data_IF_367883500925
#
_entry.id   IF_367883500925
#
_cell.length_a   1.000
_cell.length_b   1.000
_cell.length_c   1.000
_cell.angle_alpha   90.00
_cell.angle_beta   90.00
_cell.angle_gamma   90.00
#
_symmetry.space_group_name_H-M   'P 1'
#
loop_
_entity.id
_entity.type
_entity.pdbx_description
1 polymer ?
#
# COMPACT_ATOMS: atom_id res chain seq x y z
N UNK A 1 22.19 -15.93 -24.86
CA UNK A 1 22.13 -16.79 -23.93
C UNK A 1 21.84 -15.66 -22.53
N UNK A 2 22.72 -14.74 -22.38
CA UNK A 2 22.90 -13.96 -21.23
C UNK A 2 21.75 -13.01 -21.34
N UNK A 3 21.26 -12.21 -22.13
CA UNK A 3 19.35 -12.14 -22.31
C UNK A 3 18.43 -11.81 -22.03
N UNK A 4 18.26 -13.85 -21.87
CA UNK A 4 17.58 -14.53 -21.86
C UNK A 4 17.53 -14.57 -19.86
N UNK A 5 18.57 -14.77 -19.48
CA UNK A 5 18.92 -15.03 -18.03
C UNK A 5 18.56 -13.18 -17.56
N UNK A 6 18.94 -12.04 -17.97
CA UNK A 6 18.74 -10.66 -17.59
C UNK A 6 17.31 -10.81 -17.47
N UNK A 7 16.65 -10.58 -18.81
CA UNK A 7 15.10 -10.68 -18.63
C UNK A 7 14.50 -11.60 -17.89
N UNK A 8 14.65 -12.81 -17.26
CA UNK A 8 14.22 -13.87 -16.30
C UNK A 8 14.32 -13.04 -14.70
N UNK A 9 15.51 -12.33 -14.83
CA UNK A 9 15.95 -12.02 -13.27
C UNK A 9 15.37 -10.62 -13.30
N UNK A 10 15.04 -10.11 -14.45
CA UNK A 10 14.21 -8.74 -14.36
C UNK A 10 12.91 -8.96 -14.26
N UNK A 11 12.00 -9.91 -14.29
CA UNK A 11 10.95 -10.82 -14.38
C UNK A 11 10.27 -11.25 -12.59
N UNK A 12 11.69 -12.13 -12.40
CA UNK A 12 11.48 -12.35 -10.85
C UNK A 12 11.88 -11.56 -10.16
N UNK A 13 12.67 -10.24 -10.13
CA UNK A 13 12.78 -9.16 -9.44
C UNK A 13 11.51 -8.56 -9.35
N UNK A 14 11.06 -7.73 -10.44
CA UNK A 14 9.52 -7.84 -10.15
C UNK A 14 8.81 -8.00 -9.73
N UNK A 15 8.48 -9.72 -9.72
CA UNK A 15 7.53 -10.30 -9.34
C UNK A 15 7.72 -10.60 -7.57
N UNK A 16 9.12 -10.31 -7.70
CA UNK A 16 9.45 -10.35 -5.80
C UNK A 16 9.35 -9.23 -5.12
N UNK A 17 8.91 -8.03 -5.78
CA UNK A 17 8.83 -6.54 -5.03
C UNK A 17 7.37 -6.53 -5.43
N UNK A 18 6.47 -7.06 -6.34
CA UNK A 18 5.36 -7.06 -5.65
C UNK A 18 4.82 -7.73 -5.19
N UNK A 19 5.19 -9.27 -4.41
CA UNK A 19 4.80 -9.89 -3.69
C UNK A 19 5.26 -9.08 -2.25
N UNK A 20 6.48 -8.46 -1.94
CA UNK A 20 6.64 -7.86 -1.11
C UNK A 20 5.99 -6.59 -0.60
N UNK A 21 5.42 -5.92 -1.84
CA UNK A 21 4.80 -4.62 -1.62
C UNK A 21 3.22 -5.24 -1.34
N UNK A 22 2.52 -6.28 -1.88
CA UNK A 22 1.55 -6.99 -1.47
C UNK A 22 1.14 -7.28 0.22
N UNK A 23 2.51 -7.86 0.84
CA UNK A 23 2.26 -8.17 2.10
C UNK A 23 2.42 -6.86 3.05
N UNK A 24 2.98 -6.03 2.82
CA UNK A 24 3.40 -4.47 3.07
C UNK A 24 1.60 -3.74 3.31
N UNK A 25 1.06 -4.28 2.42
CA UNK A 25 -0.55 -3.73 2.06
C UNK A 25 -1.49 -4.11 2.45
N UNK A 26 -1.21 -5.44 2.52
CA UNK A 26 -2.37 -6.49 3.22
C UNK A 26 -1.74 -6.33 4.91
N UNK A 27 -0.92 -5.96 5.34
CA UNK A 27 -0.96 -5.59 6.65
C UNK A 27 -1.38 -4.12 6.94
N UNK A 28 -1.28 -3.15 5.90
CA UNK A 28 -1.75 -2.34 6.27
C UNK A 28 -3.29 -2.00 6.25
N UNK A 29 -3.81 -2.58 5.60
CA UNK A 29 -5.46 -3.32 5.29
C UNK A 29 -6.07 -3.81 6.61
N UNK A 30 -4.65 -4.60 7.38
CA UNK A 30 -5.66 -5.20 8.61
C UNK A 30 -5.41 -3.92 9.69
N UNK A 31 -4.65 -3.38 9.85
CA UNK A 31 -4.13 -2.33 10.50
C UNK A 31 -5.23 -1.18 10.49
N UNK A 32 -5.76 -1.05 9.89
CA UNK A 32 -6.78 0.29 9.16
C UNK A 32 -8.02 -0.26 9.40
N UNK A 33 -8.88 -1.60 8.81
CA UNK A 33 -10.10 -2.08 8.97
C UNK A 33 -9.99 -3.07 10.07
N UNK A 34 -9.35 -3.59 10.83
CA UNK A 34 -9.62 -4.85 11.39
C UNK A 34 -9.92 -3.88 13.09
N UNK A 35 -10.92 -4.52 13.60
CA UNK A 35 -11.61 -3.86 15.15
C UNK A 35 -10.27 -4.54 16.15
N UNK A 36 -9.74 -5.55 16.09
CA UNK A 36 -9.02 -6.05 16.83
C UNK A 36 -7.88 -5.20 16.74
N UNK A 37 -7.43 -4.52 16.35
CA UNK A 37 -6.37 -3.61 15.88
C UNK A 37 -6.05 -2.59 16.90
N UNK A 38 -4.64 -2.69 17.95
CA UNK A 38 -4.52 -1.81 18.74
C UNK A 38 -4.32 -0.41 18.39
N UNK A 39 -4.93 0.80 19.23
CA UNK A 39 -5.04 1.86 18.56
C UNK A 39 -3.78 2.86 17.94
N UNK A 40 -2.78 2.29 19.34
CA UNK A 40 -1.62 2.78 19.04
C UNK A 40 -1.00 2.82 17.33
N UNK A 41 -0.95 1.31 16.67
CA UNK A 41 -1.01 1.12 15.37
C UNK A 41 -1.76 2.32 14.28
N UNK A 42 -3.24 2.27 14.66
CA UNK A 42 -4.10 3.26 13.62
C UNK A 42 -3.92 4.31 13.68
N UNK A 43 -3.70 5.10 14.81
CA UNK A 43 -3.11 6.13 15.12
C UNK A 43 -1.71 6.99 14.41
N UNK A 44 -1.43 5.99 13.62
CA UNK A 44 -0.09 6.50 13.24
C UNK A 44 -0.33 6.66 11.52
N UNK A 45 -1.48 6.03 10.82
CA UNK A 45 -2.26 6.05 9.88
C UNK A 45 -3.42 7.38 10.29
N UNK A 46 -3.22 8.47 9.49
CA UNK A 46 -4.45 9.35 9.22
C UNK A 46 -4.74 9.57 7.79
N UNK A 47 -5.95 9.58 7.89
CA UNK A 47 -6.69 10.03 6.04
C UNK A 47 -6.35 11.22 6.20
N UNK A 48 -6.23 12.11 4.69
CA UNK A 48 -6.14 13.49 4.70
C UNK A 48 -7.53 13.85 4.75
N UNK A 49 -8.40 13.28 4.16
CA UNK A 49 -9.92 13.62 4.15
C UNK A 49 -11.01 13.97 4.83
N UNK A 50 -10.78 13.15 6.67
CA UNK A 50 -11.91 13.36 6.95
C UNK A 50 -12.53 14.74 7.59
N UNK A 51 -12.07 15.95 7.16
CA UNK A 51 -12.39 17.07 7.53
C UNK A 51 -12.99 17.91 6.35
N UNK A 52 -13.19 17.44 5.71
CA UNK A 52 -14.44 18.05 4.28
C UNK A 52 -15.12 17.41 3.38
N UNK A 53 -16.44 17.58 2.72
CA UNK A 53 -17.15 17.22 2.24
C UNK A 53 -16.93 17.19 0.69
N UNK A 54 -15.59 17.46 0.19
CA UNK A 54 -15.04 18.01 -1.26
C UNK A 54 -15.10 16.34 -1.79
N UNK A 55 -15.25 16.37 -3.06
CA UNK A 55 -14.88 14.80 -3.90
C UNK A 55 -13.83 14.72 -3.72
N UNK A 56 -12.59 14.95 -3.34
CA UNK A 56 -11.28 14.84 -3.38
C UNK A 56 -11.52 13.77 -1.88
N UNK A 57 -12.39 14.10 -0.75
CA UNK A 57 -12.32 13.55 0.49
C UNK A 57 -12.60 11.88 0.68
N UNK A 58 -13.40 11.36 -0.10
CA UNK A 58 -13.70 9.92 -0.66
C UNK A 58 -12.62 9.08 -1.22
N UNK A 59 -11.41 9.76 -1.52
CA UNK A 59 -10.19 9.47 -2.20
C UNK A 59 -8.85 8.43 -0.82
N UNK A 60 -9.98 8.22 0.47
CA UNK A 60 -9.25 7.50 1.40
C UNK A 60 -7.46 7.33 1.26
N UNK A 61 -7.01 9.09 1.09
CA UNK A 61 -5.73 8.69 1.00
C UNK A 61 -5.16 9.33 2.37
N UNK A 62 -3.78 8.72 2.22
CA UNK A 62 -3.37 8.64 3.90
C UNK A 62 -1.90 9.54 3.85
N UNK A 63 -2.07 10.12 4.59
CA UNK A 63 -1.50 11.14 5.36
C UNK A 63 0.00 11.11 5.29
N UNK A 64 0.59 11.35 5.00
CA UNK A 64 2.72 11.10 4.63
C UNK A 64 2.67 11.58 6.15
N UNK A 65 3.69 10.52 7.02
CA UNK A 65 4.59 11.38 8.10
C UNK A 65 5.51 11.69 7.92
N UNK A 66 5.79 13.15 8.48
CA UNK A 66 6.57 14.00 8.33
C UNK A 66 8.04 13.38 9.04
N UNK A 67 8.92 12.87 8.70
CA UNK A 67 10.33 12.85 9.13
C UNK A 67 11.53 13.39 9.04
N UNK A 68 12.66 13.11 9.27
CA UNK A 68 14.19 14.23 9.47
C UNK A 68 14.97 13.40 8.79
N UNK A 69 14.67 11.62 9.49
CA UNK A 69 15.62 10.54 9.24
C UNK A 69 15.77 10.27 7.99
N UNK A 70 16.81 9.59 7.66
CA UNK A 70 17.16 8.57 6.07
C UNK A 70 16.36 7.43 6.79
N UNK A 71 16.77 6.34 8.21
CA UNK A 71 16.03 5.59 8.70
C UNK A 71 14.59 5.52 8.50
N UNK A 72 13.78 6.03 9.12
CA UNK A 72 12.39 6.21 9.01
C UNK A 72 11.87 6.17 7.91
N UNK A 73 12.75 7.18 6.69
CA UNK A 73 12.20 6.74 5.16
C UNK A 73 12.32 5.18 4.93
N UNK A 74 12.55 4.46 5.19
CA UNK A 74 12.79 2.72 5.07
C UNK A 74 11.62 2.31 6.11
N UNK A 75 10.90 2.82 6.84
CA UNK A 75 10.05 2.49 8.51
C UNK A 75 8.82 1.75 7.43
N UNK A 76 8.29 0.64 8.26
CA UNK A 76 6.97 0.06 7.58
C UNK A 76 5.89 1.65 7.06
N UNK A 77 5.95 2.15 8.11
CA UNK A 77 4.80 3.30 8.07
C UNK A 77 4.59 4.44 6.66
N UNK A 78 6.27 4.74 6.35
CA UNK A 78 6.44 5.24 5.10
C UNK A 78 6.19 4.64 3.81
N UNK A 79 6.73 3.09 3.65
CA UNK A 79 6.43 2.12 2.76
C UNK A 79 5.26 2.23 2.53
N UNK A 80 4.25 1.74 3.47
CA UNK A 80 2.89 1.09 3.46
C UNK A 80 1.92 2.58 3.11
N UNK A 81 2.31 3.99 3.53
CA UNK A 81 1.54 4.91 3.12
C UNK A 81 2.09 4.95 1.93
N UNK A 82 3.10 5.16 1.12
CA UNK A 82 3.71 5.66 -0.02
C UNK A 82 2.88 4.75 -1.25
N UNK A 83 2.76 2.87 -1.01
CA UNK A 83 2.15 2.00 -1.74
C UNK A 83 0.74 2.23 -1.18
N UNK A 84 0.14 2.33 -0.55
CA UNK A 84 -1.48 3.09 -0.66
C UNK A 84 -1.67 4.10 -1.46
N UNK A 85 -1.12 5.25 -0.81
CA UNK A 85 -1.30 6.19 -2.00
C UNK A 85 -1.57 6.35 -3.48
N UNK A 86 -0.23 5.29 -3.83
CA UNK A 86 0.29 5.46 -5.63
C UNK A 86 -1.27 3.69 -6.20
N UNK A 87 -2.00 3.76 -5.24
CA UNK A 87 -2.93 2.81 -5.55
C UNK A 87 -4.32 3.41 -6.13
N UNK A 88 -5.22 2.79 -7.19
CA UNK A 88 -6.12 3.79 -8.01
C UNK A 88 -7.31 3.16 -6.66
N UNK A 89 -8.34 4.54 -6.94
CA UNK A 89 -9.03 4.86 -5.84
C UNK A 89 -10.08 3.53 -5.74
N UNK A 90 -10.59 2.51 -6.74
CA UNK A 90 -11.35 1.31 -6.93
C UNK A 90 -11.10 0.85 -5.96
N UNK A 91 -9.25 0.48 -5.71
CA UNK A 91 -8.74 -0.72 -5.10
C UNK A 91 -8.64 -0.69 -3.37
N UNK A 92 -8.51 1.01 -2.99
CA UNK A 92 -8.51 1.06 -1.85
C UNK A 92 -9.49 1.11 -0.88
N UNK A 93 -11.21 1.17 -2.24
CA UNK A 93 -12.06 0.81 -1.94
C UNK A 93 -12.69 -0.43 -1.23
N UNK A 94 -11.74 -1.52 -1.44
CA UNK A 94 -12.32 -3.14 -1.44
C UNK A 94 -12.53 -3.26 -0.13
N UNK A 95 -13.76 -3.99 0.01
CA UNK A 95 -14.48 -4.51 1.03
C UNK A 95 -14.29 -5.55 1.46
N UNK A 96 -13.12 -6.19 1.08
CA UNK A 96 -12.72 -7.01 2.40
C UNK A 96 -11.19 -7.46 1.70
N UNK A 97 -10.22 -7.87 3.04
CA UNK A 97 -9.01 -8.30 2.44
C UNK A 97 -8.55 -9.54 1.22
N UNK A 98 -9.48 -10.24 0.96
CA UNK A 98 -9.49 -11.32 -0.12
C UNK A 98 -9.53 -10.98 -1.08
N UNK A 99 -10.71 -9.72 -1.49
CA UNK A 99 -11.00 -9.00 -2.88
C UNK A 99 -9.42 -7.63 -2.91
N UNK A 100 -9.25 -7.09 -1.86
CA UNK A 100 -7.89 -6.29 -2.11
C UNK A 100 -6.39 -7.35 -2.81
N UNK A 101 -6.08 -7.87 -1.92
CA UNK A 101 -5.26 -8.84 -2.33
C UNK A 101 -5.22 -9.45 -3.86
N UNK A 102 -6.26 -9.48 -4.17
CA UNK A 102 -6.49 -10.34 -5.91
C UNK A 102 -6.86 -8.78 -6.59
N UNK A 103 -7.62 -7.54 -6.15
CA UNK A 103 -7.56 -6.43 -7.03
C UNK A 103 -6.02 -5.90 -7.32
N UNK A 104 -5.21 -5.90 -6.16
CA UNK A 104 -3.58 -5.67 -6.16
C UNK A 104 -2.69 -6.21 -7.07
N UNK A 105 -3.07 -7.90 -6.95
CA UNK A 105 -2.71 -8.50 -7.86
C UNK A 105 -2.31 -7.86 -9.10
N UNK A 106 -4.09 -7.85 -9.62
CA UNK A 106 -4.42 -7.78 -11.09
C UNK A 106 -4.00 -6.08 -11.28
N UNK A 107 -3.45 -5.48 -10.80
CA UNK A 107 -3.25 -4.02 -10.78
C UNK A 107 -1.92 -4.45 -11.35
N UNK A 108 -1.24 -4.92 -10.42
CA UNK A 108 0.13 -4.86 -10.79
C UNK A 108 0.69 -5.73 -12.02
N UNK A 109 0.14 -7.04 -12.11
CA UNK A 109 0.06 -7.96 -13.22
C UNK A 109 -0.56 -7.45 -14.52
N UNK A 110 -1.37 -6.22 -15.02
CA UNK A 110 -1.43 -5.41 -15.70
C UNK A 110 -0.98 -3.93 -16.43
N UNK A 111 0.31 -3.92 -15.92
CA UNK A 111 0.77 -3.10 -15.67
C UNK A 111 2.41 -3.49 -17.06
#
# INVERSE_FOLDING_TARGET
>A
MTMYLNFVRSLSGSLFAVVGDLHVLSLLYCVLFNPKTPSYLKEKFKFLGVQSELRSSRALTLSMPFHKTKFYKHSFTVKATELWNALPLNIRHSKSLGIFKNTVKAHYLAQ
#
